data_IF_386677239413
#
_entry.id   IF_386677239413
#
_cell.length_a   1.000
_cell.length_b   1.000
_cell.length_c   1.000
_cell.angle_alpha   90.00
_cell.angle_beta   90.00
_cell.angle_gamma   90.00
#
_symmetry.space_group_name_H-M   'P 1'
#
loop_
_entity.id
_entity.type
_entity.pdbx_description
1 polymer ?
#
# COMPACT_ATOMS: atom_id res chain seq x y z
N UNK A 1 -5.00 6.17 2.82
CA UNK A 1 -5.41 5.18 4.15
C UNK A 1 -5.88 3.86 3.18
N UNK A 2 -5.12 3.30 3.42
CA UNK A 2 -6.09 1.76 2.65
C UNK A 2 -5.77 -0.20 3.45
N UNK A 3 -5.94 0.78 4.60
CA UNK A 3 -6.24 -0.46 5.66
C UNK A 3 -7.04 -1.37 5.59
N UNK A 4 -6.67 -2.77 5.25
CA UNK A 4 -7.51 -3.64 5.41
C UNK A 4 -8.65 -3.83 3.35
N UNK A 5 -7.97 -2.66 2.78
CA UNK A 5 -8.81 -2.70 1.61
C UNK A 5 -8.98 -3.79 0.68
N UNK A 6 -10.01 -4.13 -0.09
CA UNK A 6 -9.81 -5.09 -1.19
C UNK A 6 -9.86 -4.58 -2.34
N UNK A 7 -8.76 -4.72 -2.76
CA UNK A 7 -8.19 -4.00 -4.28
C UNK A 7 -8.02 -5.08 -5.16
N UNK A 8 -8.83 -6.44 -5.06
CA UNK A 8 -8.36 -7.97 -5.66
C UNK A 8 -8.83 -7.46 -7.39
N UNK A 9 -7.88 -7.46 -8.10
CA UNK A 9 -8.05 -7.48 -9.16
C UNK A 9 -8.48 -6.04 -9.92
N UNK A 10 -8.12 -4.95 -9.09
CA UNK A 10 -8.07 -3.60 -9.19
C UNK A 10 -6.89 -3.37 -10.64
N UNK A 11 -7.06 -2.14 -11.44
CA UNK A 11 -5.95 -1.38 -12.07
C UNK A 11 -5.77 -0.32 -11.37
N UNK A 12 -4.53 -0.47 -10.90
CA UNK A 12 -3.78 0.21 -10.06
C UNK A 12 -2.33 0.94 -11.05
N UNK A 13 -2.08 0.83 -12.39
CA UNK A 13 -1.48 0.82 -13.30
C UNK A 13 -0.90 2.85 -13.07
N UNK A 14 0.45 2.89 -12.88
CA UNK A 14 0.38 4.39 -12.79
C UNK A 14 0.27 5.00 -11.68
N UNK A 15 -0.29 4.36 -10.49
CA UNK A 15 -1.04 4.36 -9.36
C UNK A 15 0.16 5.23 -8.18
N UNK A 16 0.17 6.42 -7.93
CA UNK A 16 0.24 7.08 -6.68
C UNK A 16 -0.22 6.28 -5.40
N UNK A 17 0.81 5.36 -4.42
CA UNK A 17 0.31 5.19 -3.04
C UNK A 17 0.98 5.39 -2.00
N UNK A 18 1.82 6.35 -2.16
CA UNK A 18 3.32 7.35 -1.44
C UNK A 18 2.52 7.35 -0.33
N UNK A 19 2.88 6.72 0.99
CA UNK A 19 2.13 7.52 2.39
C UNK A 19 1.06 6.63 2.54
N UNK A 20 0.04 6.13 1.40
CA UNK A 20 -1.03 5.29 1.83
C UNK A 20 -0.24 4.07 2.62
N UNK A 21 -1.05 3.74 4.31
CA UNK A 21 -1.45 2.97 5.01
C UNK A 21 -1.85 1.34 4.15
N UNK A 22 -1.23 0.69 3.57
CA UNK A 22 -1.51 -0.24 2.59
C UNK A 22 -1.62 -2.11 3.89
N UNK A 23 -1.47 -1.39 4.69
CA UNK A 23 -1.33 -2.70 5.65
C UNK A 23 -2.46 -3.74 6.05
N UNK A 24 -3.02 -4.94 5.83
CA UNK A 24 -3.83 -5.88 5.31
C UNK A 24 -4.60 -5.66 4.36
N UNK A 25 -3.97 -4.86 3.24
CA UNK A 25 -4.79 -4.71 1.88
C UNK A 25 -4.38 -5.55 0.98
N UNK A 26 -5.78 -6.12 0.38
CA UNK A 26 -5.53 -7.19 -0.64
C UNK A 26 -5.70 -6.87 -1.98
N UNK A 27 -4.59 -7.19 -2.64
CA UNK A 27 -4.17 -6.71 -3.79
C UNK A 27 -4.16 -8.05 -4.83
N UNK A 28 -4.73 -9.01 -4.44
CA UNK A 28 -4.80 -10.29 -5.23
C UNK A 28 -5.17 -9.81 -6.74
N UNK A 29 -4.11 -10.24 -7.95
CA UNK A 29 -5.05 -10.16 -8.87
C UNK A 29 -4.70 -8.57 -9.49
N UNK A 30 -4.08 -7.66 -8.85
CA UNK A 30 -4.03 -6.12 -8.94
C UNK A 30 -3.09 -5.84 -10.00
N UNK A 31 -3.78 -5.25 -11.11
CA UNK A 31 -2.51 -4.58 -12.53
C UNK A 31 -1.40 -3.17 -11.11
N UNK A 32 -0.07 -3.34 -10.79
CA UNK A 32 0.73 -2.34 -10.14
C UNK A 32 1.46 -2.25 -11.28
N UNK A 33 1.22 -2.07 -12.11
CA UNK A 33 2.36 -2.10 -13.34
C UNK A 33 3.02 -0.22 -13.02
N UNK A 34 4.28 0.49 -12.66
CA UNK A 34 4.20 1.74 -12.80
C UNK A 34 3.47 2.40 -11.43
N UNK A 35 2.96 1.76 -10.26
CA UNK A 35 2.73 2.29 -9.61
C UNK A 35 3.63 1.99 -8.11
N UNK A 36 3.65 3.88 -8.05
CA UNK A 36 5.06 3.78 -6.73
C UNK A 36 4.49 3.77 -5.43
N UNK A 37 5.52 3.05 -5.29
CA UNK A 37 5.19 2.97 -2.92
C UNK A 37 6.49 3.81 -2.79
N UNK A 38 6.06 4.22 -1.51
CA UNK A 38 7.23 4.19 -0.30
C UNK A 38 7.75 3.35 1.06
N UNK A 39 8.31 3.35 1.18
CA UNK A 39 9.22 2.86 2.41
C UNK A 39 7.72 2.99 3.54
N UNK A 40 6.82 4.31 4.00
CA UNK A 40 5.86 3.87 4.66
C UNK A 40 4.60 3.15 3.89
N UNK A 41 4.42 3.09 2.80
CA UNK A 41 3.44 2.88 2.17
C UNK A 41 2.99 1.17 2.85
N UNK A 42 4.21 0.38 3.02
CA UNK A 42 4.12 -1.27 3.12
C UNK A 42 3.82 -1.44 4.44
N UNK A 43 3.68 -0.12 5.73
CA UNK A 43 3.19 -0.90 6.92
C UNK A 43 4.26 -1.73 7.28
N UNK A 44 5.31 -0.87 7.42
CA UNK A 44 6.13 -0.90 8.76
C UNK A 44 6.09 -0.51 9.94
N UNK A 45 5.63 -1.22 11.15
CA UNK A 45 4.78 -0.44 12.01
C UNK A 45 5.88 0.50 12.39
N UNK A 46 5.00 2.07 12.15
CA UNK A 46 5.99 2.84 12.35
C UNK A 46 6.73 2.88 13.89
N UNK A 47 7.68 2.58 13.70
CA UNK A 47 9.02 2.57 14.98
C UNK A 47 8.67 3.64 15.42
N UNK A 48 7.74 4.03 16.53
CA UNK A 48 7.74 5.13 17.15
C UNK A 48 8.48 4.78 18.09
N UNK A 49 9.90 5.03 18.40
CA UNK A 49 11.03 5.30 19.05
C UNK A 49 10.27 5.15 20.53
N UNK A 50 10.60 3.71 20.80
CA UNK A 50 10.54 3.59 22.30
C UNK A 50 11.81 4.18 23.22
N UNK A 51 12.04 5.76 23.28
CA UNK A 51 12.87 5.94 24.48
C UNK A 51 12.52 5.05 25.72
#
# INVERSE_FOLDING_TARGET
DLRGAKLRGANLTNADLRGAELSGADFSNAELSGAIFDKQSIGLPRLSGRS
#
